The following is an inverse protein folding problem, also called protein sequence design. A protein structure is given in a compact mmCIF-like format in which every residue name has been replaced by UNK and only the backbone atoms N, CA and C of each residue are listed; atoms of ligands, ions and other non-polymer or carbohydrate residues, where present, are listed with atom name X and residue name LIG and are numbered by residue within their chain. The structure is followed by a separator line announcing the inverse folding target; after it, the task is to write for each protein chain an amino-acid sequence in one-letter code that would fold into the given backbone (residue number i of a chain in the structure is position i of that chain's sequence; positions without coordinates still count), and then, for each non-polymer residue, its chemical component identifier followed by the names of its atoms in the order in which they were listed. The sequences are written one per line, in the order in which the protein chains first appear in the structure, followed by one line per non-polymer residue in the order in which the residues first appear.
data_IF_830030063157
#
_entry.id   IF_830030063157
#
_cell.length_a   1.000
_cell.length_b   1.000
_cell.length_c   1.000
_cell.angle_alpha   90.00
_cell.angle_beta   90.00
_cell.angle_gamma   90.00
#
_symmetry.space_group_name_H-M   'P 1'
#
loop_
_entity.id
_entity.type
_entity.pdbx_description
1 polymer ?
#
# COMPACT_ATOMS: atom_id res chain seq x y z
N UNK A 1 -6.00 -22.67 8.00
CA UNK A 1 -5.18 -22.36 7.59
C UNK A 1 -4.44 -21.08 7.61
N UNK A 2 -5.17 -19.73 7.95
CA UNK A 2 -3.93 -18.33 7.97
C UNK A 2 -3.44 -18.72 9.44
N UNK A 3 -3.81 -19.36 10.47
CA UNK A 3 -2.54 -19.53 11.38
C UNK A 3 -1.56 -20.75 11.17
N UNK A 4 -1.61 -21.45 10.18
CA UNK A 4 -0.60 -22.77 9.82
C UNK A 4 -0.09 -21.69 9.09
N UNK A 5 -0.32 -21.10 8.04
CA UNK A 5 0.69 -20.19 7.81
C UNK A 5 1.41 -19.32 8.38
N UNK A 6 1.28 -18.41 9.63
CA UNK A 6 1.77 -17.72 10.04
C UNK A 6 2.60 -18.65 11.22
N UNK A 7 2.47 -19.55 11.47
CA UNK A 7 3.41 -20.74 12.30
C UNK A 7 4.48 -21.39 11.23
N UNK A 8 3.92 -21.81 9.80
CA UNK A 8 5.10 -22.08 9.23
C UNK A 8 5.91 -21.18 8.22
N UNK A 9 5.42 -19.66 8.75
CA UNK A 9 6.34 -18.72 7.84
C UNK A 9 7.71 -18.30 9.44
N UNK A 10 7.01 -18.93 10.48
CA UNK A 10 7.94 -18.31 11.92
C UNK A 10 9.08 -19.27 11.83
N UNK A 11 8.75 -20.42 11.17
CA UNK A 11 9.92 -21.74 11.03
C UNK A 11 11.07 -21.00 9.58
N UNK A 12 10.52 -20.96 9.27
CA UNK A 12 10.56 -21.00 7.49
C UNK A 12 10.99 -19.70 7.08
N UNK A 13 11.91 -18.71 6.88
CA UNK A 13 12.12 -17.90 6.87
C UNK A 13 12.54 -17.64 5.09
N UNK A 14 12.37 -16.66 4.83
CA UNK A 14 12.62 -16.15 2.70
C UNK A 14 14.29 -17.03 2.92
N UNK A 15 14.90 -16.92 1.69
CA UNK A 15 13.67 -17.69 0.35
C UNK A 15 12.57 -18.91 0.55
N UNK A 16 12.03 -18.59 0.85
CA UNK A 16 10.91 -20.19 1.16
C UNK A 16 9.73 -19.81 0.09
N UNK A 17 9.41 -20.75 -0.03
CA UNK A 17 7.84 -21.04 -1.51
C UNK A 17 6.87 -21.52 -0.43
N UNK A 18 5.81 -21.47 -1.36
CA UNK A 18 4.00 -21.41 -0.55
C UNK A 18 3.13 -21.79 -1.66
N UNK A 19 2.58 -23.05 -1.75
CA UNK A 19 1.52 -23.59 -2.37
C UNK A 19 0.30 -23.02 -1.42
N UNK A 20 -0.55 -22.18 -1.86
CA UNK A 20 -1.87 -22.50 -1.73
C UNK A 20 -3.35 -23.27 -2.51
N UNK A 21 -3.66 -24.03 -2.04
CA UNK A 21 -4.86 -24.89 -2.54
C UNK A 21 -6.30 -24.36 -2.09
N UNK A 22 -6.77 -22.99 -2.51
CA UNK A 22 -8.13 -22.77 -1.69
C UNK A 22 -9.18 -21.49 -2.54
N UNK A 23 -10.24 -21.36 -2.63
CA UNK A 23 -11.11 -20.77 -3.32
C UNK A 23 -11.47 -19.34 -2.32
N UNK A 24 -10.70 -19.71 -1.34
CA UNK A 24 -11.09 -18.73 0.34
C UNK A 24 -10.29 -17.58 0.17
N UNK A 25 -8.96 -17.63 -0.25
CA UNK A 25 -8.07 -16.71 -0.18
C UNK A 25 -8.22 -15.47 -0.33
N UNK A 26 -9.20 -14.79 0.67
CA UNK A 26 -9.79 -13.09 0.30
C UNK A 26 -9.80 -12.69 1.78
N UNK A 27 -10.23 -11.18 1.37
CA UNK A 27 -10.00 -10.32 2.72
C UNK A 27 -8.73 -10.24 3.72
N UNK A 28 -8.69 -10.23 5.26
CA UNK A 28 -7.26 -10.01 5.59
C UNK A 28 -6.53 -11.20 5.43
N UNK A 29 -6.76 -12.34 4.93
CA UNK A 29 -5.88 -13.43 4.81
C UNK A 29 -4.79 -13.15 3.25
N UNK A 30 -5.24 -12.23 2.43
CA UNK A 30 -4.86 -11.91 1.19
C UNK A 30 -3.93 -11.14 1.32
N UNK A 31 -4.43 -9.98 2.26
CA UNK A 31 -4.13 -8.41 2.31
C UNK A 31 -2.55 -8.52 3.67
N UNK A 32 -2.88 -9.60 4.54
CA UNK A 32 -1.44 -10.44 5.29
C UNK A 32 -0.19 -10.92 4.08
N UNK A 33 -0.23 -11.75 3.44
CA UNK A 33 -0.06 -12.42 2.00
C UNK A 33 0.46 -11.12 1.18
N UNK A 34 -0.28 -10.30 0.90
CA UNK A 34 0.43 -9.04 -0.21
C UNK A 34 1.18 -8.10 0.80
N UNK A 35 0.99 -7.85 1.73
CA UNK A 35 2.02 -6.88 2.85
C UNK A 35 3.39 -8.09 2.85
N UNK A 36 3.53 -9.30 2.83
CA UNK A 36 4.40 -10.23 3.42
C UNK A 36 5.18 -9.72 1.81
N UNK A 37 4.52 -10.01 0.84
CA UNK A 37 5.31 -9.73 -0.53
C UNK A 37 6.25 -8.83 -0.86
N UNK A 38 5.68 -7.18 -0.15
CA UNK A 38 6.22 -5.98 0.18
C UNK A 38 7.83 -5.98 0.79
N UNK A 39 8.02 -7.13 1.53
CA UNK A 39 9.50 -7.05 2.32
C UNK A 39 9.92 -8.50 2.17
N UNK A 40 9.17 -9.79 1.91
CA UNK A 40 9.78 -10.78 2.17
C UNK A 40 9.25 -11.41 0.57
N UNK A 41 10.96 -12.46 0.10
CA UNK A 41 10.25 -13.02 -1.19
C UNK A 41 9.47 -14.02 -1.32
N UNK A 42 9.05 -14.34 -0.82
CA UNK A 42 8.07 -15.45 -0.67
C UNK A 42 7.89 -15.70 -2.06
N UNK A 43 7.60 -17.11 -2.42
CA UNK A 43 7.39 -17.16 -4.06
C UNK A 43 5.53 -17.95 -3.56
N UNK A 44 4.78 -17.47 -4.19
CA UNK A 44 3.46 -17.65 -3.63
C UNK A 44 2.80 -18.52 -5.55
N UNK A 45 2.52 -19.74 -4.95
CA UNK A 45 1.73 -20.79 -6.28
C UNK A 45 -0.01 -20.66 -5.37
N UNK A 46 -0.88 -20.84 -6.42
CA UNK A 46 -2.23 -20.93 -6.29
C UNK A 46 -2.76 -22.20 -6.72
N UNK A 47 -3.74 -23.04 -6.27
CA UNK A 47 -4.55 -23.18 -6.62
C UNK A 47 -6.05 -23.59 -6.42
N UNK A 48 -6.94 -23.48 -7.50
CA UNK A 48 -8.51 -22.72 -6.93
C UNK A 48 -9.21 -23.72 -7.75
N UNK A 49 -10.74 -24.28 -6.99
CA UNK A 49 -11.58 -24.56 -7.81
C UNK A 49 -12.32 -23.58 -8.83
N UNK A 50 -12.32 -22.50 -8.48
CA UNK A 50 -12.85 -21.22 -9.55
C UNK A 50 -12.13 -20.28 -9.22
N UNK A 51 -12.16 -19.48 -10.11
CA UNK A 51 -10.72 -18.32 -10.68
C UNK A 51 -12.07 -17.47 -10.16
N UNK A 52 -11.13 -16.83 -9.00
CA UNK A 52 -11.80 -15.57 -8.29
C UNK A 52 -11.17 -13.74 -9.21
N UNK A 53 -12.16 -13.70 -9.44
CA UNK A 53 -11.89 -11.78 -9.97
C UNK A 53 -11.07 -11.45 -9.13
N UNK A 54 -11.45 -11.44 -7.70
CA UNK A 54 -10.73 -10.68 -6.85
C UNK A 54 -10.04 -10.72 -6.46
N UNK A 55 -9.04 -11.50 -6.11
CA UNK A 55 -7.36 -11.44 -5.79
C UNK A 55 -6.66 -10.37 -6.44
N UNK A 56 -7.26 -9.33 -7.44
CA UNK A 56 -6.11 -8.26 -7.47
C UNK A 56 -4.86 -8.35 -7.38
N UNK A 57 -4.04 -8.26 -5.89
CA UNK A 57 -3.37 -7.93 -5.22
C UNK A 57 -2.65 -8.24 -4.65
N UNK A 58 -2.31 -10.22 -4.99
CA UNK A 58 -1.45 -11.14 -4.93
C UNK A 58 -0.80 -11.41 -6.09
N UNK A 59 0.71 -11.27 -6.06
CA UNK A 59 1.84 -11.64 -6.95
C UNK A 59 1.74 -12.41 -6.87
N UNK A 60 0.98 -14.06 -8.13
CA UNK A 60 1.10 -15.24 -8.06
C UNK A 60 2.67 -15.66 -8.57
N UNK A 61 3.52 -16.59 -8.95
CA UNK A 61 4.39 -16.92 -9.43
C UNK A 61 3.92 -18.01 -10.45
N UNK A 62 2.59 -19.00 -10.28
CA UNK A 62 1.99 -19.65 -11.31
C UNK A 62 0.57 -20.18 -10.68
N UNK A 63 -0.52 -19.69 -11.14
CA UNK A 63 -1.95 -20.22 -10.78
C UNK A 63 -2.34 -21.76 -11.39
N UNK A 64 -3.12 -22.21 -10.48
CA UNK A 64 -3.77 -23.38 -11.51
C UNK A 64 -5.29 -23.67 -10.95
N UNK A 65 -6.12 -24.00 -12.71
CA UNK A 65 -7.33 -24.61 -12.13
C UNK A 65 -7.27 -25.71 -11.49
N UNK A 66 -7.37 -25.69 -9.94
CA UNK A 66 -7.20 -27.45 -9.39
C UNK A 66 -7.53 -28.37 -10.83
N UNK A 67 -8.71 -28.62 -11.19
CA UNK A 67 -9.24 -29.57 -11.99
C UNK A 67 -7.96 -29.93 -13.50
N UNK A 68 -7.49 -28.92 -13.57
CA UNK A 68 -6.23 -29.13 -15.04
C UNK A 68 -5.20 -29.26 -14.30
N UNK A 69 -4.82 -29.03 -12.71
CA UNK A 69 -3.81 -29.57 -12.27
C UNK A 69 -3.66 -30.97 -11.77
N UNK A 70 -4.63 -31.82 -11.38
CA UNK A 70 -5.64 -33.14 -11.90
C UNK A 70 -5.29 -33.95 -12.83
N UNK A 71 -5.50 -33.28 -13.68
CA UNK A 71 -5.34 -33.81 -14.96
C UNK A 71 -4.02 -34.22 -15.98
N UNK A 72 -3.17 -33.12 -15.25
CA UNK A 72 -2.69 -32.82 -16.20
C UNK A 72 -1.11 -34.16 -15.55
N UNK A 73 -1.20 -34.64 -13.82
CA UNK A 73 -0.36 -35.33 -13.22
C UNK A 73 -1.13 -37.03 -13.87
N UNK A 74 -1.09 -37.21 -15.24
CA UNK A 74 -1.77 -38.61 -15.59
C UNK A 74 -1.00 -39.48 -15.83
N UNK A 75 0.49 -39.90 -15.06
CA UNK A 75 0.74 -41.28 -14.78
C UNK A 75 -0.02 -42.12 -14.13
N UNK A 76 0.02 -43.20 -14.01
CA UNK A 76 -0.49 -44.17 -13.82
C UNK A 76 -0.58 -44.46 -12.47
N UNK A 77 -1.53 -44.40 -11.72
CA UNK A 77 -1.35 -44.91 -10.26
C UNK A 77 -0.54 -46.16 -9.51
N UNK A 78 0.71 -44.91 -8.97
CA UNK A 78 1.47 -45.65 -8.39
C UNK A 78 1.24 -46.57 -7.28
N UNK A 79 1.35 -48.03 -7.50
CA UNK A 79 0.93 -48.97 -6.79
C UNK A 79 1.36 -49.08 -5.43
N UNK A 80 0.86 -48.09 -4.46
CA UNK A 80 0.96 -47.78 -3.11
C UNK A 80 1.97 -49.13 -2.28
N UNK A 81 3.34 -49.60 -2.86
CA UNK A 81 3.81 -50.91 -2.12
C UNK A 81 4.54 -50.19 -0.34
N UNK A 82 3.66 -50.38 0.89
CA UNK A 82 4.34 -49.77 1.64
C UNK A 82 4.39 -48.33 2.61
N UNK A 83 3.03 -47.43 1.99
CA UNK A 83 2.78 -46.47 2.70
C UNK A 83 2.28 -46.68 3.45
N UNK A 84 2.97 -46.26 5.34
CA UNK A 84 1.97 -46.09 6.05
C UNK A 84 0.39 -45.27 6.08
N UNK A 85 -0.21 -45.87 6.59
CA UNK A 85 -1.38 -45.40 6.53
C UNK A 85 -1.85 -44.38 7.05
N UNK A 86 -2.50 -42.99 6.29
CA UNK A 86 -2.23 -41.70 6.68
C UNK A 86 -3.13 -41.24 7.73
N UNK A 87 -2.71 -40.32 8.82
CA UNK A 87 -3.25 -39.48 9.96
C UNK A 87 -3.64 -39.05 9.01
N UNK A 88 -5.60 -38.88 9.67
CA UNK A 88 -6.34 -37.69 9.41
C UNK A 88 -6.12 -37.08 11.43
N UNK A 89 -6.16 -35.62 10.57
CA UNK A 89 -6.20 -34.18 11.80
C UNK A 89 -7.29 -33.47 12.02
N UNK A 90 -7.40 -33.55 13.16
CA UNK A 90 -8.52 -32.40 13.76
C UNK A 90 -8.00 -31.09 14.56
N UNK A 91 -7.76 -30.17 14.04
CA UNK A 91 -6.80 -29.34 14.74
C UNK A 91 -7.71 -28.43 15.53
N UNK A 92 -9.20 -28.05 15.57
CA UNK A 92 -10.08 -27.46 16.55
C UNK A 92 -10.07 -27.87 17.83
N UNK A 93 -10.11 -29.79 17.82
CA UNK A 93 -10.20 -30.97 18.36
C UNK A 93 -9.33 -31.14 19.28
N UNK A 94 -7.76 -31.40 18.92
CA UNK A 94 -6.54 -31.85 18.89
C UNK A 94 -7.13 -33.65 18.84
N UNK A 95 -7.59 -33.76 18.00
CA UNK A 95 -7.55 -35.34 17.61
C UNK A 95 -7.15 -35.89 16.51
N UNK A 96 -6.55 -36.74 16.49
CA UNK A 96 -6.04 -37.67 15.49
C UNK A 96 -6.28 -39.09 15.32
N UNK A 97 -6.48 -39.76 14.30
CA UNK A 97 -7.02 -41.08 13.96
C UNK A 97 -6.19 -41.90 12.93
N UNK A 98 -6.15 -42.91 12.50
CA UNK A 98 -5.81 -43.95 11.18
C UNK A 98 -7.11 -43.99 10.50
N UNK A 99 -8.17 -44.27 11.18
CA UNK A 99 -9.84 -44.46 10.93
C UNK A 99 -10.27 -43.20 10.25
N UNK A 100 -10.57 -43.47 8.66
CA UNK A 100 -11.43 -42.71 7.79
C UNK A 100 -12.93 -42.40 9.08
N UNK A 101 -13.45 -43.76 8.89
CA UNK A 101 -14.85 -43.92 9.59
C UNK A 101 -14.88 -43.36 11.11
N UNK A 102 -14.21 -43.82 11.80
CA UNK A 102 -13.65 -42.85 13.20
C UNK A 102 -13.61 -40.79 13.24
N UNK A 103 -12.40 -40.92 11.99
CA UNK A 103 -12.74 -38.92 11.81
C UNK A 103 -14.24 -38.54 10.89
N UNK A 104 -14.97 -39.44 10.19
CA UNK A 104 -16.46 -38.92 9.74
C UNK A 104 -16.98 -38.86 10.82
N UNK A 105 -17.40 -39.57 11.91
CA UNK A 105 -18.34 -39.69 13.20
C UNK A 105 -17.52 -38.47 14.02
N UNK A 106 -16.00 -37.93 13.86
CA UNK A 106 -15.62 -37.45 15.17
C UNK A 106 -16.28 -35.83 14.40
N UNK A 107 -16.59 -35.68 13.17
CA UNK A 107 -16.59 -34.30 12.58
C UNK A 107 -17.95 -34.04 12.97
N UNK A 108 -18.70 -35.63 12.72
CA UNK A 108 -20.31 -35.04 12.64
C UNK A 108 -20.88 -34.85 14.13
N UNK A 109 -19.72 -35.18 15.18
CA UNK A 109 -20.13 -34.80 16.41
C UNK A 109 -20.34 -33.28 16.63
N UNK A 110 -21.60 -32.95 17.83
CA UNK A 110 -21.76 -32.28 18.36
C UNK A 110 -20.82 -31.23 19.14
N UNK A 111 -19.81 -31.93 19.46
CA UNK A 111 -18.63 -31.32 20.39
C UNK A 111 -17.50 -30.99 19.54
N UNK A 112 -18.02 -31.47 17.89
CA UNK A 112 -16.72 -30.51 17.18
C UNK A 112 -17.81 -29.66 16.18
N UNK A 113 -18.78 -29.80 16.29
CA UNK A 113 -18.98 -28.61 16.24
C UNK A 113 -19.32 -27.30 16.94
N UNK A 114 -19.48 -27.50 18.07
CA UNK A 114 -19.30 -26.27 18.84
C UNK A 114 -17.73 -25.78 19.08
N UNK A 115 -16.74 -26.69 18.79
CA UNK A 115 -14.98 -26.31 19.18
C UNK A 115 -15.29 -25.41 17.95
N UNK A 116 -15.59 -25.84 17.21
CA UNK A 116 -15.28 -24.75 15.57
C UNK A 116 -16.24 -23.45 15.87
N UNK A 117 -17.31 -23.24 16.34
CA UNK A 117 -17.96 -21.94 16.79
C UNK A 117 -17.12 -21.68 17.46
N UNK A 118 -16.59 -21.88 18.42
CA UNK A 118 -15.80 -21.11 19.80
C UNK A 118 -14.61 -20.44 18.97
N UNK A 119 -13.58 -21.39 18.18
CA UNK A 119 -12.29 -20.91 17.62
C UNK A 119 -12.91 -19.79 16.68
N UNK A 120 -13.70 -20.06 15.88
CA UNK A 120 -14.42 -18.72 14.94
C UNK A 120 -13.81 -17.05 15.30
N UNK A 121 -14.25 -17.48 16.44
CA UNK A 121 -14.00 -15.90 17.26
C UNK A 121 -12.95 -14.84 17.38
N UNK A 122 -11.36 -15.84 16.33
CA UNK A 122 -10.02 -15.16 16.30
C UNK A 122 -10.03 -13.98 15.57
N UNK A 123 -10.87 -13.85 14.62
CA UNK A 123 -11.31 -12.87 14.04
C UNK A 123 -11.07 -11.14 14.46
N UNK A 124 -11.78 -11.35 15.90
CA UNK A 124 -11.58 -9.74 16.87
C UNK A 124 -10.46 -10.04 17.03
N UNK A 125 -9.09 -10.63 17.32
CA UNK A 125 -7.54 -10.57 17.82
C UNK A 125 -6.87 -10.03 16.61
N UNK A 126 -7.17 -9.93 15.12
CA UNK A 126 -5.93 -9.72 14.53
C UNK A 126 -6.25 -7.61 14.25
N UNK A 127 -7.85 -7.65 14.44
CA UNK A 127 -8.47 -6.19 14.54
C UNK A 127 -7.52 -5.49 15.90
N UNK A 128 -7.64 -6.18 16.76
CA UNK A 128 -6.78 -5.49 18.08
C UNK A 128 -5.35 -5.45 17.82
N UNK A 129 -4.49 -6.29 17.46
CA UNK A 129 -3.05 -5.87 17.44
C UNK A 129 -2.77 -4.55 16.30
N UNK A 130 -3.58 -4.73 15.09
CA UNK A 130 -3.54 -3.89 13.95
C UNK A 130 -3.69 -2.15 13.90
N UNK A 131 -4.75 -1.94 15.30
CA UNK A 131 -5.15 -0.98 16.03
C UNK A 131 -4.16 -0.22 16.36
N UNK A 132 -2.84 -0.41 16.78
CA UNK A 132 -1.51 -0.08 17.54
C UNK A 132 -0.55 -0.40 16.69
N UNK A 133 -0.47 -0.58 15.36
CA UNK A 133 0.69 -1.20 14.73
C UNK A 133 1.53 0.25 14.04
N UNK A 134 1.83 1.56 14.16
CA UNK A 134 2.40 2.38 14.41
C UNK A 134 4.31 2.27 14.42
N UNK A 135 4.75 1.52 13.05
CA UNK A 135 6.67 1.54 13.17
C UNK A 135 7.51 2.63 12.70
N UNK A 136 8.02 3.25 12.68
CA UNK A 136 8.62 4.18 12.26
C UNK A 136 10.00 3.44 12.12
N UNK A 137 10.46 3.04 10.89
CA UNK A 137 11.91 2.56 10.82
C UNK A 137 12.31 2.87 10.06
N UNK A 138 13.76 3.13 10.57
CA UNK A 138 14.35 4.00 10.63
C UNK A 138 15.20 4.00 8.94
N UNK A 139 15.87 4.55 8.00
CA UNK A 139 16.46 4.53 6.92
C UNK A 139 17.68 3.15 6.99
N UNK A 140 17.64 2.29 6.56
CA UNK A 140 18.82 1.40 5.65
C UNK A 140 19.48 2.22 4.88
N UNK A 141 20.97 1.99 4.74
CA UNK A 141 22.07 2.35 4.29
C UNK A 141 21.83 2.88 3.18
N UNK A 142 21.28 1.69 1.96
CA UNK A 142 20.56 1.57 0.76
C UNK A 142 19.54 2.35 0.39
N UNK A 143 18.47 3.14 0.93
CA UNK A 143 17.68 4.03 1.06
C UNK A 143 17.72 5.77 1.89
N UNK A 144 18.78 5.16 2.63
CA UNK A 144 18.99 7.18 3.66
C UNK A 144 19.52 7.85 2.37
N UNK A 145 19.74 7.82 1.57
CA UNK A 145 20.04 8.99 0.41
C UNK A 145 19.13 8.78 -0.77
N UNK A 146 18.65 7.45 -1.23
CA UNK A 146 17.24 7.60 -2.02
C UNK A 146 16.50 8.39 -2.43
N UNK A 147 16.07 8.35 -3.63
CA UNK A 147 14.72 9.35 -4.06
C UNK A 147 13.55 8.95 -3.37
N UNK A 148 13.11 10.28 -3.01
CA UNK A 148 11.56 9.86 -2.79
C UNK A 148 10.74 10.67 -3.44
N UNK A 149 9.16 9.73 -3.91
CA UNK A 149 8.30 10.41 -4.58
C UNK A 149 7.02 10.84 -3.50
N UNK A 150 7.02 11.90 -3.46
CA UNK A 150 5.85 12.19 -2.80
C UNK A 150 4.59 12.77 -3.64
N UNK A 151 3.26 11.98 -3.24
CA UNK A 151 2.16 11.83 -4.01
C UNK A 151 0.99 12.83 -2.76
N UNK A 152 0.46 13.59 -3.19
CA UNK A 152 -0.45 14.31 -2.30
C UNK A 152 -2.04 14.31 -2.43
N UNK A 153 -3.00 13.89 -1.75
CA UNK A 153 -3.98 14.16 -2.19
C UNK A 153 -4.57 15.25 -1.05
N UNK A 154 -4.61 16.38 -1.74
CA UNK A 154 -5.13 17.73 -1.12
C UNK A 154 -6.50 17.61 -0.35
N UNK A 155 -7.33 17.28 -1.06
CA UNK A 155 -8.46 17.45 -0.53
C UNK A 155 -8.99 15.96 0.55
N UNK A 156 -7.97 15.17 0.88
CA UNK A 156 -8.40 14.53 2.04
C UNK A 156 -7.06 14.59 2.86
N UNK A 157 -6.22 15.97 3.00
CA UNK A 157 -4.90 16.05 3.37
C UNK A 157 -4.84 17.63 3.45
N UNK A 158 -5.80 18.60 3.32
CA UNK A 158 -5.69 19.98 2.88
C UNK A 158 -4.86 20.66 3.79
N UNK A 159 -4.29 21.55 3.07
CA UNK A 159 -3.34 22.81 3.95
C UNK A 159 -4.40 23.43 5.60
N UNK A 160 -3.63 23.43 6.46
CA UNK A 160 -5.12 23.47 7.25
C UNK A 160 -4.93 25.27 7.83
N UNK A 161 -6.49 26.11 8.29
CA UNK A 161 -6.09 27.03 7.93
C UNK A 161 -5.16 27.52 8.62
N UNK A 162 -4.75 28.94 8.14
CA UNK A 162 -3.55 30.04 8.90
C UNK A 162 -2.30 29.38 8.53
N UNK A 163 -2.15 28.09 8.12
CA UNK A 163 -0.95 27.24 7.78
C UNK A 163 -0.19 27.69 6.41
N UNK A 164 0.62 28.19 6.64
CA UNK A 164 1.67 28.72 5.41
C UNK A 164 1.90 27.51 4.71
N UNK A 165 1.86 27.69 3.75
CA UNK A 165 1.51 26.73 2.02
C UNK A 165 3.52 26.28 1.92
N UNK A 166 4.13 27.31 2.01
CA UNK A 166 5.63 27.47 2.25
C UNK A 166 6.44 26.54 2.83
N UNK A 167 5.93 26.08 3.93
CA UNK A 167 5.99 25.06 4.77
C UNK A 167 6.27 23.64 4.68
N UNK A 168 5.47 23.44 3.91
CA UNK A 168 4.62 22.46 3.72
C UNK A 168 5.79 20.95 2.87
N UNK A 169 6.45 21.61 2.34
CA UNK A 169 7.46 20.21 1.72
C UNK A 169 8.98 20.70 2.71
N UNK A 170 9.20 21.73 3.32
CA UNK A 170 10.33 21.63 4.47
C UNK A 170 9.92 20.89 5.72
N UNK A 171 8.37 20.39 5.75
CA UNK A 171 8.11 19.70 7.12
C UNK A 171 8.24 18.45 6.83
N UNK A 172 7.71 17.85 5.48
CA UNK A 172 7.75 16.60 5.06
C UNK A 172 9.53 15.98 5.43
N UNK A 173 10.07 17.03 4.56
CA UNK A 173 11.89 16.78 4.42
C UNK A 173 12.33 16.68 5.73
N UNK A 174 11.77 17.88 6.54
CA UNK A 174 12.33 17.24 8.13
C UNK A 174 11.97 16.06 9.18
N UNK A 175 10.70 15.46 8.48
CA UNK A 175 10.07 14.31 9.10
C UNK A 175 10.57 13.40 9.03
N UNK A 176 11.23 12.90 7.04
CA UNK A 176 12.20 12.17 6.70
C UNK A 176 13.81 12.15 7.22
N UNK A 177 13.97 13.25 7.35
CA UNK A 177 15.41 13.51 8.26
C UNK A 177 16.07 12.67 9.64
N UNK A 178 14.15 13.16 10.48
CA UNK A 178 14.22 12.37 11.89
C UNK A 178 14.51 11.09 11.58
N UNK A 179 13.86 10.27 11.13
CA UNK A 179 14.07 8.78 10.38
C UNK A 179 15.21 8.74 9.62
N UNK A 180 16.30 9.19 9.00
CA UNK A 180 17.40 8.59 8.73
C UNK A 180 17.16 9.03 7.20
N UNK A 181 16.09 9.72 6.38
CA UNK A 181 16.07 9.31 5.05
C UNK A 181 16.41 10.94 4.74
N UNK A 182 17.32 11.15 3.84
CA UNK A 182 18.12 12.76 3.35
C UNK A 182 17.96 12.82 1.94
N UNK A 183 17.80 11.59 1.06
CA UNK A 183 17.75 11.69 -0.50
C UNK A 183 16.48 12.88 -0.95
N UNK A 184 16.76 13.22 -2.15
CA UNK A 184 16.23 14.19 -2.83
C UNK A 184 14.52 13.65 -2.68
N UNK A 185 14.00 14.72 -2.79
CA UNK A 185 12.21 14.84 -2.50
C UNK A 185 11.07 15.51 -3.39
N UNK A 186 10.76 14.80 -4.20
CA UNK A 186 9.56 15.34 -5.37
C UNK A 186 8.38 15.22 -4.62
N UNK A 187 7.33 16.45 -4.71
CA UNK A 187 6.49 16.58 -4.45
C UNK A 187 5.62 16.78 -5.11
N UNK A 188 4.12 15.68 -5.18
CA UNK A 188 3.10 16.49 -6.37
C UNK A 188 2.35 16.28 -5.52
N UNK A 189 1.60 17.97 -5.81
CA UNK A 189 0.00 17.95 -4.87
C UNK A 189 -1.02 17.55 -5.94
N UNK A 190 -1.91 16.95 -5.73
CA UNK A 190 -3.17 16.50 -6.10
C UNK A 190 -4.41 16.76 -5.84
N UNK A 191 -5.36 18.12 -6.94
CA UNK A 191 -6.39 18.43 -6.39
C UNK A 191 -7.25 18.92 -7.96
N UNK A 192 -8.34 19.10 -7.42
CA UNK A 192 -8.77 20.17 -8.18
C UNK A 192 -8.80 22.04 -7.82
N UNK A 193 -8.17 22.56 -8.88
CA UNK A 193 -7.85 23.77 -8.53
C UNK A 193 -8.65 24.82 -9.19
N UNK A 194 -9.49 24.69 -9.91
CA UNK A 194 -10.81 25.78 -10.01
C UNK A 194 -11.00 26.74 -8.59
N UNK A 195 -10.93 25.66 -7.23
CA UNK A 195 -11.64 26.26 -5.93
C UNK A 195 -10.53 26.24 -4.75
N UNK A 196 -9.23 25.69 -5.85
CA UNK A 196 -8.12 26.28 -4.41
C UNK A 196 -7.59 27.43 -4.57
N UNK A 197 -7.65 28.16 -3.33
CA UNK A 197 -6.87 29.60 -3.10
C UNK A 197 -5.41 30.09 -3.71
N UNK A 198 -5.41 31.20 -4.51
CA UNK A 198 -4.21 31.34 -5.25
C UNK A 198 -3.24 31.43 -4.37
N UNK A 199 -2.96 32.26 -3.07
CA UNK A 199 -2.21 31.88 -2.19
C UNK A 199 -1.51 30.99 -2.13
N UNK A 200 -2.62 29.35 -1.99
CA UNK A 200 -1.72 28.38 -1.71
C UNK A 200 -0.94 27.68 -3.12
N UNK A 201 -1.50 28.01 -4.09
CA UNK A 201 -0.40 27.39 -5.66
C UNK A 201 0.61 28.24 -5.48
N UNK A 202 0.80 29.87 -5.49
CA UNK A 202 2.09 30.42 -5.23
C UNK A 202 2.93 30.27 -4.06
N UNK A 203 1.98 29.85 -3.17
CA UNK A 203 3.25 29.03 -1.87
C UNK A 203 3.66 27.78 -1.76
N UNK A 204 3.11 26.88 -2.87
CA UNK A 204 3.19 25.33 -2.55
C UNK A 204 4.36 25.48 -4.07
N UNK A 205 4.59 26.09 -5.16
CA UNK A 205 5.00 25.85 -6.24
C UNK A 205 6.35 26.82 -5.88
N UNK A 206 6.12 27.90 -5.07
CA UNK A 206 7.29 28.82 -4.37
C UNK A 206 8.75 28.03 -4.14
N UNK A 207 8.24 26.74 -3.50
CA UNK A 207 8.98 25.53 -2.52
C UNK A 207 9.05 24.74 -3.74
N UNK A 208 8.70 24.58 -4.88
CA UNK A 208 9.15 23.19 -5.90
C UNK A 208 8.00 22.49 -5.64
N UNK A 209 7.19 22.07 -5.32
CA UNK A 209 6.14 21.80 -4.90
C UNK A 209 5.55 21.36 -6.35
N UNK A 210 5.02 20.80 -7.04
CA UNK A 210 3.89 19.95 -8.45
C UNK A 210 2.63 20.55 -8.27
N UNK A 211 2.01 20.65 -9.24
CA UNK A 211 0.50 21.23 -8.80
C UNK A 211 -0.02 19.96 -10.45
N UNK A 212 -0.61 19.07 -10.18
CA UNK A 212 -1.46 18.55 -11.04
C UNK A 212 -2.89 18.72 -10.77
N UNK A 213 -3.53 19.38 -11.57
CA UNK A 213 -4.64 19.52 -11.51
C UNK A 213 -5.30 18.06 -12.47
N UNK A 214 -6.79 17.35 -11.16
CA UNK A 214 -7.13 16.80 -11.88
C UNK A 214 -8.44 16.36 -10.99
N UNK A 215 -9.53 15.86 -11.40
CA UNK A 215 -11.12 15.54 -10.70
C UNK A 215 -10.86 14.49 -10.07
N UNK A 216 -11.79 14.50 -8.92
CA UNK A 216 -11.91 13.54 -8.10
C UNK A 216 -12.06 11.56 -8.46
N UNK A 217 -12.56 11.55 -9.30
CA UNK A 217 -12.98 10.44 -9.94
C UNK A 217 -11.96 9.97 -10.43
N UNK A 218 -10.72 10.82 -11.03
CA UNK A 218 -9.52 10.22 -11.78
C UNK A 218 -8.41 10.41 -10.82
N UNK A 219 -7.98 11.08 -9.93
CA UNK A 219 -7.33 11.23 -9.21
C UNK A 219 -6.40 9.99 -9.02
N UNK A 220 -6.90 8.84 -8.40
CA UNK A 220 -6.11 7.35 -8.04
C UNK A 220 -5.91 6.98 -9.00
N UNK A 221 -6.21 7.01 -10.34
CA UNK A 221 -5.00 6.44 -11.37
C UNK A 221 -4.49 7.04 -11.78
N UNK A 222 -4.31 8.42 -11.88
CA UNK A 222 -2.92 9.52 -12.17
C UNK A 222 -2.25 9.22 -11.37
N UNK A 223 -2.72 9.43 -9.37
CA UNK A 223 -1.30 9.01 -9.23
C UNK A 223 -0.53 7.92 -9.51
N UNK A 224 -1.38 6.75 -9.82
CA UNK A 224 -0.55 5.63 -9.92
C UNK A 224 0.40 5.30 -10.97
N UNK A 225 -0.01 6.23 -12.36
CA UNK A 225 0.33 6.43 -13.53
C UNK A 225 1.61 7.18 -13.48
N UNK A 226 1.49 8.68 -12.44
CA UNK A 226 2.40 9.36 -12.24
C UNK A 226 4.18 8.30 -11.69
N UNK A 227 3.63 7.70 -10.61
CA UNK A 227 4.30 6.52 -10.20
C UNK A 227 5.15 5.62 -11.23
N UNK A 228 4.32 4.87 -11.76
CA UNK A 228 4.63 4.10 -12.71
C UNK A 228 5.34 4.64 -13.47
N UNK A 229 5.12 5.91 -14.10
CA UNK A 229 6.37 6.60 -15.28
C UNK A 229 7.53 7.16 -13.90
N UNK A 230 7.43 7.67 -12.92
CA UNK A 230 8.39 7.92 -11.97
C UNK A 230 9.86 6.64 -12.15
N UNK A 231 9.11 5.33 -11.59
CA UNK A 231 10.16 4.24 -11.36
C UNK A 231 10.97 4.07 -12.70
N UNK A 232 10.36 4.41 -14.13
CA UNK A 232 11.23 3.91 -15.18
C UNK A 232 12.63 4.73 -15.12
N UNK A 233 12.67 5.93 -14.63
CA UNK A 233 13.85 6.87 -14.59
C UNK A 233 14.38 6.69 -12.93
N UNK A 234 13.81 6.01 -12.46
CA UNK A 234 14.41 5.95 -10.47
C UNK A 234 13.67 4.35 -9.84
N UNK A 235 14.36 3.33 -10.83
CA UNK A 235 15.06 2.15 -10.16
C UNK A 235 15.16 2.03 -8.35
N UNK A 236 14.83 1.13 -7.79
CA UNK A 236 15.03 0.49 -6.49
C UNK A 236 16.52 0.86 -6.42
N UNK A 237 17.35 1.12 -5.45
CA UNK A 237 16.37 2.08 -3.84
C UNK A 237 15.53 3.03 -4.51
N UNK A 238 14.22 3.19 -3.52
CA UNK A 238 13.90 4.51 -4.08
C UNK A 238 12.48 4.53 -2.50
N UNK A 239 12.05 5.50 -2.37
CA UNK A 239 10.89 5.29 -1.83
C UNK A 239 9.39 6.42 -2.34
N UNK A 240 8.59 5.98 -2.32
CA UNK A 240 7.30 6.66 -2.60
C UNK A 240 6.66 6.90 -0.90
N UNK A 241 5.84 7.84 -0.95
CA UNK A 241 5.41 8.49 0.29
C UNK A 241 3.49 8.43 -0.62
N UNK A 242 2.15 8.13 0.10
CA UNK A 242 1.07 8.35 0.06
C UNK A 242 0.94 9.49 0.76
N UNK A 243 0.31 10.49 0.77
CA UNK A 243 -0.47 11.33 1.59
C UNK A 243 -1.93 11.52 1.15
N UNK A 244 -3.13 10.42 1.98
CA UNK A 244 -4.33 10.68 1.86
C UNK A 244 -4.77 9.77 3.28
N UNK A 245 -6.18 10.21 3.28
CA UNK A 245 -6.82 8.85 3.79
C UNK A 245 -7.30 8.22 3.36
N UNK A 246 -6.50 6.87 3.19
CA UNK A 246 -6.70 5.46 2.74
C UNK A 246 -7.69 4.68 3.48
N UNK A 247 -9.26 4.47 3.06
CA UNK A 247 -9.82 3.30 3.08
C UNK A 247 -9.93 2.05 2.49
N UNK A 248 -10.90 0.87 3.86
CA UNK A 248 -10.19 -0.81 2.90
C UNK A 248 -10.45 -1.10 1.84
N UNK A 249 -11.65 -0.14 0.90
CA UNK A 249 -11.86 -0.29 -0.52
C UNK A 249 -11.42 0.55 -1.59
N UNK A 250 -9.94 1.32 -0.85
CA UNK A 250 -9.62 2.14 -1.65
C UNK A 250 -8.35 1.43 -2.51
N UNK A 251 -8.79 1.79 -4.07
CA UNK A 251 -7.74 0.73 -5.61
C UNK A 251 -6.87 1.40 -5.00
N UNK A 252 -6.47 2.93 -4.89
CA UNK A 252 -5.04 3.12 -4.89
C UNK A 252 -3.83 2.72 -4.14
N UNK A 253 -4.28 2.23 -2.62
CA UNK A 253 -3.24 1.75 -2.11
C UNK A 253 -3.12 0.05 -2.73
N UNK A 254 -3.86 -0.75 -2.84
CA UNK A 254 -3.82 -2.04 -3.66
C UNK A 254 -3.17 -1.80 -5.25
N UNK A 255 -3.04 -0.69 -5.97
CA UNK A 255 -2.36 -0.88 -7.18
C UNK A 255 -0.57 -0.24 -7.01
N UNK A 256 -0.65 0.59 -5.96
CA UNK A 256 0.41 0.76 -5.34
C UNK A 256 1.50 -0.65 -4.23
N UNK A 257 0.85 -1.17 -3.62
CA UNK A 257 0.99 -1.96 -2.84
C UNK A 257 1.83 -2.97 -4.49
N UNK A 258 0.92 -3.51 -5.30
CA UNK A 258 1.19 -4.54 -6.05
C UNK A 258 2.68 -3.95 -6.80
N UNK A 259 2.82 -2.77 -7.07
CA UNK A 259 3.98 -2.11 -7.58
C UNK A 259 5.41 -2.27 -6.32
N UNK A 260 4.87 -2.04 -5.21
CA UNK A 260 6.03 -1.64 -4.20
C UNK A 260 6.43 -3.43 -4.31
N UNK A 261 5.45 -4.68 -4.62
CA UNK A 261 6.07 -6.10 -4.45
C UNK A 261 6.96 -6.42 -5.25
N UNK A 262 7.24 -5.94 -6.21
CA UNK A 262 8.09 -6.16 -7.51
C UNK A 262 9.44 -5.32 -7.27
N UNK A 263 9.39 -4.38 -6.93
CA UNK A 263 11.06 -3.57 -6.61
C UNK A 263 11.16 -2.95 -4.90
N UNK A 264 12.14 -3.08 -4.61
CA UNK A 264 12.96 -2.97 -3.39
C UNK A 264 12.69 -1.15 -2.91
N UNK A 265 11.39 -1.11 -2.99
CA UNK A 265 10.94 0.64 -2.39
C UNK A 265 10.40 0.08 -0.96
N UNK A 266 11.00 1.60 -0.40
CA UNK A 266 9.90 2.09 0.61
C UNK A 266 8.88 2.54 0.34
N UNK A 267 7.51 2.61 1.76
CA UNK A 267 6.49 3.09 1.74
C UNK A 267 6.50 4.32 2.75
N UNK A 268 5.99 4.82 2.49
CA UNK A 268 5.43 5.54 3.44
C UNK A 268 3.46 6.39 3.69
N UNK A 269 2.91 6.76 4.44
CA UNK A 269 1.86 7.24 4.57
C UNK A 269 2.10 8.60 5.40
N UNK A 270 0.64 9.51 5.09
CA UNK A 270 0.46 10.27 6.21
C UNK A 270 -1.27 10.40 5.58
N UNK A 271 -2.14 10.27 6.96
CA UNK A 271 -3.42 10.63 6.73
C UNK A 271 -3.93 11.98 7.56
N UNK A 272 -5.04 11.96 6.97
CA UNK A 272 -5.70 13.09 8.27
C UNK A 272 -5.99 12.70 9.58
N UNK A 273 -6.77 11.36 9.74
CA UNK A 273 -6.83 10.71 10.90
C UNK A 273 -6.39 9.11 10.60
N UNK A 274 -6.29 8.54 11.61
CA UNK A 274 -5.43 7.06 11.82
C UNK A 274 -6.50 6.09 10.98
N UNK A 275 -6.09 4.98 10.11
CA UNK A 275 -7.08 3.83 9.55
C UNK A 275 -7.40 3.57 10.76
N UNK A 276 -8.79 3.03 10.82
CA UNK A 276 -8.94 1.58 11.72
C UNK A 276 -8.64 0.36 12.09
N UNK A 277 -8.48 0.21 10.38
CA UNK A 277 -8.35 -0.99 10.00
C UNK A 277 -6.64 -1.43 9.03
N UNK A 278 -5.97 -2.07 8.67
CA UNK A 278 -4.98 -2.23 8.19
C UNK A 278 -5.18 -2.11 6.58
N UNK A 279 -4.11 -1.43 5.90
CA UNK A 279 -4.30 -1.35 4.63
C UNK A 279 -3.42 -2.09 4.32
N UNK A 280 -3.71 -2.69 2.85
CA UNK A 280 -2.55 -3.91 2.21
C UNK A 280 -1.27 -3.02 1.92
N UNK A 281 -0.82 -1.83 2.08
CA UNK A 281 0.41 -1.66 2.03
C UNK A 281 1.04 -1.63 3.16
N UNK A 282 2.45 -2.08 2.84
CA UNK A 282 3.37 -2.16 4.09
C UNK A 282 4.18 -1.14 4.32
N UNK A 283 4.01 -0.05 5.14
CA UNK A 283 4.54 0.95 5.56
C UNK A 283 6.01 0.71 5.93
N UNK A 284 6.79 1.92 5.77
CA UNK A 284 8.38 1.91 6.71
C UNK A 284 7.87 3.56 7.97
N UNK A 285 7.16 3.82 7.46
CA UNK A 285 6.64 5.27 8.71
C UNK A 285 5.29 5.59 8.10
N UNK A 286 4.78 6.33 8.93
CA UNK A 286 3.74 6.73 9.71
C UNK A 286 3.12 8.01 9.99
N UNK A 287 2.86 9.11 9.13
CA UNK A 287 2.33 10.45 9.78
C UNK A 287 0.55 10.71 9.98
N UNK A 288 0.10 10.99 11.27
CA UNK A 288 -0.95 12.32 11.11
C UNK A 288 -0.49 13.73 10.11
N UNK A 289 -1.20 14.10 9.20
CA UNK A 289 -0.96 14.80 8.32
C UNK A 289 -0.72 16.13 9.53
N UNK A 290 -1.32 16.86 10.76
CA UNK A 290 -1.37 17.90 11.52
C UNK A 290 0.41 17.83 12.37
N UNK A 291 -0.01 16.41 12.72
CA UNK A 291 1.50 15.91 13.34
C UNK A 291 3.06 16.48 12.44
N UNK A 292 2.51 15.89 11.04
CA UNK A 292 3.80 16.08 9.79
C UNK A 292 4.16 17.75 9.73
N UNK A 293 2.89 18.27 9.67
CA UNK A 293 2.68 19.84 9.61
C UNK A 293 3.28 20.79 11.04
N UNK A 294 3.55 20.31 12.21
CA UNK A 294 3.83 21.08 13.09
C UNK A 294 5.25 20.94 13.70
N UNK A 295 6.12 19.79 12.74
CA UNK A 295 7.59 19.69 13.07
C UNK A 295 8.09 20.81 13.45
N UNK A 296 8.35 22.45 13.38
CA UNK A 296 8.45 23.21 13.46
C UNK A 296 8.57 24.10 14.16
N UNK A 297 8.99 24.92 15.26
CA UNK A 297 8.84 25.63 16.01
C UNK A 297 8.86 27.28 15.21
N UNK A 298 8.29 28.31 16.42
CA UNK A 298 8.12 29.78 15.22
C UNK A 298 9.27 29.88 14.67
N UNK A 299 10.66 30.10 15.74
CA UNK A 299 11.60 30.73 15.29
C UNK A 299 12.36 29.80 14.04
N UNK A 300 12.50 28.50 13.87
CA UNK A 300 12.80 27.77 12.86
C UNK A 300 11.69 27.83 11.53
N UNK A 301 10.70 28.27 11.49
CA UNK A 301 9.77 28.60 10.83
C UNK A 301 10.21 29.73 10.06
N UNK A 302 10.30 31.25 10.51
CA UNK A 302 11.01 32.32 10.20
C UNK A 302 12.68 32.33 9.47
N UNK A 303 12.99 31.26 9.80
CA UNK A 303 14.67 30.97 9.15
C UNK A 303 14.40 29.96 8.23
N UNK A 304 13.44 29.08 7.56
CA UNK A 304 13.08 28.22 6.37
C UNK A 304 12.50 29.24 5.64
N UNK A 305 11.65 29.79 5.93
CA UNK A 305 11.06 30.81 4.90
C UNK A 305 12.09 31.75 4.01
N UNK A 306 13.11 32.34 5.04
CA UNK A 306 13.74 33.19 4.17
C UNK A 306 14.67 32.53 3.53
N UNK A 307 14.97 31.22 3.52
CA UNK A 307 16.27 30.11 2.87
C UNK A 307 14.96 30.10 1.70
N UNK A 308 13.76 29.24 1.65
CA UNK A 308 12.99 29.30 0.65
C UNK A 308 13.13 30.20 -0.55
N UNK A 309 13.12 31.38 -0.19
CA UNK A 309 13.15 32.49 -0.94
C UNK A 309 14.50 32.50 -2.22
N UNK A 310 15.20 32.03 -1.32
CA UNK A 310 16.92 32.33 -2.02
C UNK A 310 17.34 30.80 -3.30
N UNK A 311 16.40 29.71 -2.88
CA UNK A 311 17.23 28.55 -3.28
C UNK A 311 16.24 27.73 -3.97
N UNK A 312 14.60 27.69 -4.63
CA UNK A 312 13.57 27.03 -4.91
C UNK A 312 13.81 27.16 -6.28
N UNK A 313 13.96 25.69 -6.73
CA UNK A 313 13.67 25.60 -7.93
C UNK A 313 11.72 25.91 -7.89
N UNK A 314 11.23 26.86 -9.11
CA UNK A 314 8.97 26.63 -9.06
C UNK A 314 9.15 25.44 -9.18
N UNK A 315 7.85 24.87 -8.59
CA UNK A 315 7.21 23.63 -9.08
C UNK A 315 6.74 24.00 -10.14
N UNK A 316 6.13 22.36 -11.32
CA UNK A 316 5.58 22.43 -12.18
C UNK A 316 4.29 22.40 -11.88
N UNK A 317 3.51 23.50 -13.09
CA UNK A 317 1.58 22.69 -12.63
C UNK A 317 1.41 22.08 -14.11
N UNK A 318 0.65 20.67 -13.88
CA UNK A 318 0.27 19.79 -14.82
C UNK A 318 -1.30 19.74 -14.88
N UNK A 319 -1.65 19.69 -16.11
CA UNK A 319 -3.76 19.24 -16.48
C UNK A 319 -3.03 18.04 -16.91
N UNK A 320 -3.63 17.00 -16.03
CA UNK A 320 -3.91 15.67 -16.06
C UNK A 320 -5.38 15.49 -16.44
N UNK A 321 -6.17 16.24 -17.03
CA UNK A 321 -7.39 16.08 -17.90
C UNK A 321 -7.50 16.37 -19.30
N UNK A 322 -6.15 17.37 -19.93
CA UNK A 322 -5.77 17.24 -20.94
C UNK A 322 -4.22 16.84 -21.33
N UNK A 323 -4.39 16.33 -22.53
CA UNK A 323 -3.10 15.32 -22.85
C UNK A 323 -1.83 16.30 -23.67
N UNK A 324 -0.56 15.56 -22.10
CA UNK A 324 0.78 16.08 -22.34
C UNK A 324 0.17 17.59 -22.12
N UNK A 325 -0.08 18.26 -21.08
CA UNK A 325 0.23 19.55 -20.78
C UNK A 325 0.47 19.94 -19.53
N UNK A 326 1.63 20.85 -19.05
CA UNK A 326 1.96 21.56 -18.44
C UNK A 326 2.80 22.64 -18.67
N UNK A 327 3.06 23.58 -17.40
CA UNK A 327 4.20 24.77 -17.46
C UNK A 327 4.54 25.02 -16.21
N UNK A 328 5.46 26.26 -16.36
CA UNK A 328 6.16 26.89 -15.53
C UNK A 328 5.20 28.01 -14.48
N UNK A 329 3.97 28.59 -15.36
CA UNK A 329 3.71 29.75 -15.38
C UNK A 329 2.17 29.59 -14.53
N UNK A 330 1.97 30.03 -13.41
CA UNK A 330 0.93 30.21 -12.55
C UNK A 330 -0.30 31.07 -13.70
N UNK A 331 0.07 31.95 -14.30
CA UNK A 331 -0.97 32.61 -14.77
C UNK A 331 -1.14 31.81 -15.86
N UNK A 332 -0.41 31.56 -16.56
CA UNK A 332 -0.75 30.30 -18.06
C UNK A 332 -0.82 29.13 -17.39
N UNK A 333 -0.78 28.67 -16.08
CA UNK A 333 -2.06 27.90 -15.55
C UNK A 333 -3.70 28.31 -15.29
N UNK A 334 -3.72 29.39 -15.02
CA UNK A 334 -5.10 29.96 -14.58
C UNK A 334 -5.86 30.18 -15.66
N UNK A 335 -4.99 30.72 -17.14
CA UNK A 335 -5.69 30.81 -17.97
C UNK A 335 -5.95 29.58 -18.76
N UNK A 336 -5.12 28.74 -18.59
CA UNK A 336 -5.54 27.41 -19.12
C UNK A 336 -6.85 26.56 -18.74
N UNK A 337 -6.90 26.70 -17.41
CA UNK A 337 -8.79 25.98 -16.47
C UNK A 337 -9.54 26.81 -17.05
N UNK A 338 -9.29 28.33 -17.28
CA UNK A 338 -10.22 28.92 -17.21
C UNK A 338 -10.65 29.16 -18.92
N UNK A 339 -9.88 28.57 -20.07
CA UNK A 339 -9.87 28.84 -21.34
C UNK A 339 -10.21 27.47 -22.17
N UNK A 340 -9.84 26.52 -21.60
CA UNK A 340 -9.59 25.10 -22.06
C UNK A 340 -11.31 24.69 -22.31
N UNK A 341 -11.73 24.38 -23.51
CA UNK A 341 -12.63 23.26 -23.75
C UNK A 341 -13.10 22.52 -23.33
N UNK A 342 -11.97 21.58 -22.62
CA UNK A 342 -11.70 20.28 -21.83
C UNK A 342 -12.64 20.78 -20.39
N UNK A 343 -12.35 22.04 -19.99
CA UNK A 343 -12.41 22.54 -18.75
C UNK A 343 -14.15 23.01 -18.55
N UNK A 344 -14.76 23.45 -19.56
CA UNK A 344 -15.76 24.20 -19.79
C UNK A 344 -17.05 23.48 -19.04
N UNK A 345 -17.22 22.29 -19.12
CA UNK A 345 -17.97 21.16 -18.44
C UNK A 345 -17.42 20.64 -17.00
N UNK A 346 -16.60 21.05 -16.71
CA UNK A 346 -16.28 20.86 -15.42
C UNK A 346 -17.27 21.75 -14.10
#
# INVERSE_FOLDING_TARGET
MYDDIVEWRGHNPPPATMMIISDHVEGDFSWDLARLQQRTRYKLFMAYSVQTYKDLFLLRNAAWLWKKLLEEGGGAPLVAGGLSSAMFYCKSCKFDCQSLERFRKHLSSYKHGREEFTSARWYTGLECVTKTWRRNYRATPEHATAKIQVLWDMVKCPIPEGYDARLVRPSIEAAFKKIGYSGPVSITAYTDYKETPHHHLVGLSSTGVDLAHTLYWYKGSRMYDDVRQWENDNPAPASVMLISDVDRDDYIPSLISRYLQKSNYNCFLAYSFRPCKMTVMLTSAEWLWESLLSVFSEKRRRHILKKCSENASTGMFYCKLCYDWDCESLDEFTKHLSRSKTHARE
#
